data_IF_110323568118
#
_entry.id   IF_110323568118
#
_cell.length_a   1.000
_cell.length_b   1.000
_cell.length_c   1.000
_cell.angle_alpha   90.00
_cell.angle_beta   90.00
_cell.angle_gamma   90.00
#
_symmetry.space_group_name_H-M   'P 1'
#
loop_
_entity.id
_entity.type
_entity.pdbx_description
1 polymer ?
#
# COMPACT_ATOMS: atom_id res chain seq x y z
N UNK A 1 -24.33 2.40 -5.33
CA UNK A 1 -23.21 2.78 -4.97
C UNK A 1 -22.51 0.93 -5.04
N UNK A 2 -21.78 1.08 -5.54
CA UNK A 2 -20.62 -0.35 -6.14
C UNK A 2 -20.07 -0.43 -4.66
N UNK A 3 -20.32 -1.76 -4.34
CA UNK A 3 -19.65 -2.34 -2.86
C UNK A 3 -17.93 -2.14 -3.70
N UNK A 4 -17.11 -1.22 -2.49
CA UNK A 4 -15.83 -1.98 -2.83
C UNK A 4 -14.88 -3.04 -2.22
N UNK A 5 -16.14 -3.94 -1.29
CA UNK A 5 -15.60 -5.46 -0.53
C UNK A 5 -16.15 -6.65 -1.26
N UNK A 6 -16.17 -7.25 -1.53
CA UNK A 6 -16.36 -8.65 -1.68
C UNK A 6 -15.69 -9.50 -1.35
N UNK A 7 -16.62 -9.88 0.42
CA UNK A 7 -16.23 -10.88 0.51
C UNK A 7 -17.36 -11.33 1.29
N UNK A 8 -17.18 -12.06 2.60
CA UNK A 8 -18.16 -13.20 2.74
C UNK A 8 -19.20 -12.54 4.16
N UNK A 9 -20.09 -12.40 4.75
CA UNK A 9 -20.48 -11.46 5.99
C UNK A 9 -20.34 -12.34 6.92
N UNK A 10 -20.05 -13.71 6.96
CA UNK A 10 -19.74 -14.66 8.09
C UNK A 10 -18.60 -15.00 8.00
N UNK A 11 -17.73 -14.20 7.26
CA UNK A 11 -15.85 -14.95 7.19
C UNK A 11 -15.53 -13.51 6.84
N UNK A 12 -15.24 -12.60 7.72
CA UNK A 12 -14.21 -10.85 7.48
C UNK A 12 -12.92 -11.61 7.12
N UNK A 13 -12.02 -12.84 7.73
CA UNK A 13 -10.66 -12.83 7.27
C UNK A 13 -9.96 -12.99 5.70
N UNK A 14 -11.23 -12.77 5.51
CA UNK A 14 -11.09 -13.05 3.76
C UNK A 14 -12.12 -12.26 2.62
N UNK A 15 -11.22 -10.88 2.07
CA UNK A 15 -12.04 -9.95 1.61
C UNK A 15 -11.22 -9.86 0.22
N UNK A 16 -11.76 -9.80 -1.09
CA UNK A 16 -11.12 -8.75 -2.49
C UNK A 16 -11.64 -7.32 -2.47
N UNK A 17 -10.93 -6.37 -2.29
CA UNK A 17 -10.93 -5.21 -2.78
C UNK A 17 -11.03 -4.44 -3.96
N UNK A 18 -11.96 -4.16 -4.59
CA UNK A 18 -11.99 -3.08 -5.90
C UNK A 18 -11.76 -1.98 -5.70
N UNK A 19 -10.81 -0.97 -6.09
CA UNK A 19 -10.20 0.14 -6.26
C UNK A 19 -9.89 0.53 -7.72
N UNK A 20 -10.70 2.12 -7.75
CA UNK A 20 -10.08 2.75 -9.27
C UNK A 20 -8.77 3.22 -9.31
N UNK A 21 -7.73 2.28 -9.09
CA UNK A 21 -6.07 2.76 -9.04
C UNK A 21 -5.28 1.66 -10.10
N UNK A 22 -4.29 1.64 -10.30
CA UNK A 22 -3.31 0.64 -11.01
C UNK A 22 -2.00 -0.14 -10.25
N UNK A 23 -1.56 -0.32 -11.24
CA UNK A 23 -0.70 -1.34 -10.87
C UNK A 23 0.73 -0.47 -9.95
N UNK A 24 0.34 0.83 -9.87
CA UNK A 24 1.35 1.62 -9.22
C UNK A 24 1.04 1.29 -7.30
N UNK A 25 -0.15 1.68 -7.09
CA UNK A 25 -0.59 1.68 -5.77
C UNK A 25 -0.69 -0.12 -5.07
N UNK A 26 -1.68 -0.44 -6.04
CA UNK A 26 -1.44 -2.02 -5.55
C UNK A 26 -0.12 -3.11 -5.44
N UNK A 27 1.10 -2.42 -6.68
CA UNK A 27 2.15 -3.11 -6.26
C UNK A 27 3.16 -3.11 -5.20
N UNK A 28 3.28 -1.54 -4.16
CA UNK A 28 3.37 -1.22 -3.40
C UNK A 28 2.72 -1.71 -1.98
N UNK A 29 1.19 -1.67 -2.08
CA UNK A 29 0.04 -2.56 -0.66
C UNK A 29 0.17 -3.84 -0.86
N UNK A 30 0.82 -4.28 -1.85
CA UNK A 30 0.55 -6.03 -1.89
C UNK A 30 2.19 -6.37 -1.20
N UNK A 31 3.05 -5.56 -1.61
CA UNK A 31 4.66 -5.19 -0.76
C UNK A 31 4.40 -5.26 0.70
N UNK A 32 3.98 -3.95 1.09
CA UNK A 32 3.42 -4.20 2.42
C UNK A 32 2.24 -4.78 3.42
N UNK A 33 1.51 -5.64 2.59
CA UNK A 33 0.53 -6.51 3.05
C UNK A 33 1.26 -7.82 3.25
N UNK A 34 2.39 -8.64 2.66
CA UNK A 34 3.20 -9.32 2.39
C UNK A 34 3.64 -9.03 3.76
N UNK A 35 4.37 -7.90 4.84
CA UNK A 35 5.36 -8.06 5.80
C UNK A 35 4.46 -8.18 6.67
N UNK A 36 3.07 -8.27 6.73
CA UNK A 36 2.27 -8.33 8.24
C UNK A 36 1.98 -10.31 8.34
N UNK A 37 2.23 -9.91 9.66
CA UNK A 37 2.33 -11.39 9.70
C UNK A 37 1.14 -12.10 10.25
N UNK A 38 0.01 -10.96 10.11
CA UNK A 38 -1.78 -11.20 10.20
C UNK A 38 -2.28 -11.87 8.77
N UNK A 39 -1.23 -11.54 7.66
CA UNK A 39 -1.75 -11.40 6.36
C UNK A 39 -1.02 -13.33 6.10
N UNK A 40 -2.25 -14.17 5.61
CA UNK A 40 -1.59 -15.55 5.15
C UNK A 40 -1.31 -15.19 3.96
N UNK A 41 -1.91 -14.51 2.68
CA UNK A 41 -2.24 -14.99 1.56
C UNK A 41 -2.45 -12.89 0.77
N UNK A 42 -1.92 -12.67 0.23
CA UNK A 42 -2.62 -11.01 -0.56
C UNK A 42 -1.96 -11.56 -1.78
N UNK A 43 -2.63 -10.63 -3.02
CA UNK A 43 -2.45 -10.64 -4.22
C UNK A 43 -3.37 -9.59 -5.08
N UNK A 44 -3.01 -8.78 -5.76
CA UNK A 44 -3.72 -8.25 -7.08
C UNK A 44 -4.03 -8.74 -8.67
N UNK A 45 -4.90 -8.64 -8.84
CA UNK A 45 -5.30 -8.64 -10.24
C UNK A 45 -5.59 -6.95 -10.92
N UNK A 46 -5.72 -6.58 -12.26
CA UNK A 46 -6.18 -5.56 -13.17
C UNK A 46 -7.29 -6.79 -14.00
N UNK A 47 -8.51 -6.75 -13.77
CA UNK A 47 -9.07 -7.29 -14.70
C UNK A 47 -8.94 -7.41 -16.20
N UNK A 48 -8.82 -5.94 -16.69
CA UNK A 48 -8.90 -5.97 -18.69
C UNK A 48 -7.74 -4.55 -17.96
N UNK A 49 -6.56 -4.38 -19.14
CA UNK A 49 -6.08 -3.21 -19.06
C UNK A 49 -7.39 -1.52 -19.66
N UNK A 50 -8.18 -2.12 -19.89
CA UNK A 50 -9.24 -1.21 -20.38
C UNK A 50 -9.87 -0.67 -19.32
N UNK A 51 -9.68 -1.26 -18.10
CA UNK A 51 -10.56 -0.92 -16.89
C UNK A 51 -9.38 -0.07 -15.95
N UNK A 52 -9.69 0.98 -15.15
CA UNK A 52 -9.04 1.10 -14.52
C UNK A 52 -9.48 0.95 -12.63
N UNK A 53 -9.20 -0.59 -13.08
CA UNK A 53 -9.56 -0.98 -11.50
C UNK A 53 -8.53 -2.07 -11.09
N UNK A 54 -8.24 -2.01 -9.32
CA UNK A 54 -7.36 -3.13 -9.43
C UNK A 54 -8.13 -4.13 -8.38
N UNK A 55 -8.24 -5.29 -8.28
CA UNK A 55 -8.56 -6.26 -7.57
C UNK A 55 -7.53 -6.27 -6.48
N UNK A 56 -7.59 -6.46 -4.98
CA UNK A 56 -7.06 -6.92 -4.18
C UNK A 56 -7.39 -7.70 -3.03
N UNK A 57 -6.47 -8.63 -3.02
CA UNK A 57 -7.35 -9.92 -2.17
C UNK A 57 -6.37 -9.77 -1.35
N UNK A 58 -7.24 -10.20 -0.11
CA UNK A 58 -6.47 -10.40 1.03
C UNK A 58 -7.13 -11.56 2.30
N UNK A 59 -6.12 -12.57 2.32
CA UNK A 59 -6.49 -13.20 3.69
C UNK A 59 -5.60 -13.21 4.32
N UNK A 60 -6.42 -13.68 5.84
CA UNK A 60 -5.49 -13.03 6.96
C UNK A 60 -5.54 -14.36 8.30
N UNK A 61 -5.41 -14.71 9.05
CA UNK A 61 -5.32 -15.46 9.80
C UNK A 61 -6.40 -15.76 10.66
N UNK A 62 -6.77 -14.58 11.06
CA UNK A 62 -8.01 -14.29 11.84
C UNK A 62 -8.72 -13.38 11.57
N UNK A 63 -7.52 -12.27 11.79
CA UNK A 63 -8.00 -10.63 11.84
C UNK A 63 -9.00 -10.12 10.22
N UNK A 64 -10.02 -9.10 10.36
CA UNK A 64 -10.47 -8.50 9.66
C UNK A 64 -9.87 -8.03 8.39
N UNK A 65 -9.84 -8.52 7.28
CA UNK A 65 -8.92 -8.38 6.49
C UNK A 65 -8.91 -6.88 5.96
N UNK A 66 -10.11 -5.91 6.17
CA UNK A 66 -10.27 -4.82 5.71
C UNK A 66 -9.79 -4.24 7.18
N UNK A 67 -9.93 -4.16 8.10
CA UNK A 67 -8.62 -3.74 9.07
C UNK A 67 -6.98 -3.64 8.74
N UNK A 68 -6.37 -5.25 8.48
CA UNK A 68 -5.11 -5.09 7.97
C UNK A 68 -4.95 -4.68 7.09
N UNK A 69 -5.75 -4.34 5.69
CA UNK A 69 -5.87 -3.26 4.38
C UNK A 69 -5.34 -2.37 5.28
N UNK A 70 -6.47 -1.75 5.63
CA UNK A 70 -6.14 -0.07 6.32
C UNK A 70 -5.15 0.29 6.88
N UNK A 71 -4.84 -0.91 7.73
CA UNK A 71 -2.81 -0.75 8.34
C UNK A 71 -1.94 -0.65 7.62
N UNK A 72 -2.07 -1.99 6.61
CA UNK A 72 -1.06 -1.38 5.39
C UNK A 72 -0.82 -0.22 4.60
N UNK A 73 -2.19 0.54 4.64
CA UNK A 73 -2.11 1.34 3.94
C UNK A 73 -1.78 2.82 4.78
N UNK A 74 -1.72 2.74 6.41
CA UNK A 74 -1.34 3.25 7.35
C UNK A 74 0.67 3.24 7.35
N UNK A 75 0.96 1.93 7.25
CA UNK A 75 2.19 1.86 7.24
C UNK A 75 2.91 2.00 5.79
N UNK A 76 2.55 1.97 4.88
CA UNK A 76 3.20 2.47 3.42
C UNK A 76 3.30 4.45 3.60
N UNK A 77 2.18 4.75 3.94
CA UNK A 77 1.87 6.17 4.18
C UNK A 77 3.28 6.75 4.93
N UNK A 78 3.44 5.75 6.31
CA UNK A 78 4.38 6.05 7.47
C UNK A 78 6.13 5.89 6.32
N UNK A 79 5.80 4.82 5.20
CA UNK A 79 7.41 4.46 4.76
C UNK A 79 7.35 5.66 3.68
N UNK A 80 6.21 6.14 2.73
CA UNK A 80 6.99 7.07 2.16
C UNK A 80 7.18 8.73 3.01
N UNK A 81 6.57 8.87 4.10
CA UNK A 81 6.94 10.23 4.61
C UNK A 81 8.23 10.07 5.33
N UNK A 82 9.11 8.48 5.79
CA UNK A 82 9.90 8.60 6.42
C UNK A 82 11.01 8.60 5.17
N UNK A 83 11.19 8.19 3.79
CA UNK A 83 11.99 8.53 2.67
C UNK A 83 11.82 9.88 2.19
N UNK A 84 10.95 10.43 2.45
CA UNK A 84 10.52 11.73 1.71
C UNK A 84 11.85 12.83 2.77
N UNK A 85 11.37 12.60 4.02
CA UNK A 85 12.27 13.64 5.28
C UNK A 85 13.61 13.06 5.20
N UNK A 86 14.12 11.79 5.04
CA UNK A 86 15.46 11.01 4.94
C UNK A 86 16.01 11.88 3.77
N UNK A 87 15.36 11.82 2.01
CA UNK A 87 15.28 12.42 0.81
C UNK A 87 15.83 13.97 1.04
N UNK A 88 14.67 14.87 2.11
CA UNK A 88 14.87 16.38 1.78
C UNK A 88 16.34 16.50 3.11
N UNK A 89 16.65 15.75 4.17
CA UNK A 89 17.67 16.21 4.59
C UNK A 89 19.03 16.11 3.74
N UNK A 90 18.84 15.05 2.98
CA UNK A 90 20.09 14.84 2.13
C UNK A 90 20.43 15.54 1.11
N UNK A 91 19.18 16.24 0.12
CA UNK A 91 19.49 17.50 -0.08
C UNK A 91 19.74 18.79 0.23
N UNK A 92 19.41 18.96 1.56
CA UNK A 92 19.48 20.03 2.55
C UNK A 92 21.08 20.16 3.09
N UNK A 93 21.93 19.03 2.91
CA UNK A 93 23.07 18.48 3.60
C UNK A 93 23.97 18.83 2.37
N UNK A 94 23.57 18.28 1.14
CA UNK A 94 24.34 18.46 -0.31
C UNK A 94 24.61 19.66 -0.27
N UNK A 95 23.72 20.43 -0.19
CA UNK A 95 23.43 22.35 -0.82
C UNK A 95 24.38 23.48 -0.01
N UNK A 96 24.28 22.86 1.45
CA UNK A 96 25.25 23.19 2.50
C UNK A 96 26.60 23.22 2.10
N UNK A 97 27.37 21.95 1.64
CA UNK A 97 28.16 21.71 1.40
C UNK A 97 28.88 22.15 0.46
N UNK A 98 28.10 22.37 -0.77
CA UNK A 98 28.70 22.74 -1.89
C UNK A 98 28.42 24.19 -2.05
N UNK A 99 27.38 24.63 -1.63
CA UNK A 99 27.67 25.92 -1.27
C UNK A 99 29.00 27.09 -0.51
N UNK A 100 29.22 25.98 0.10
CA UNK A 100 30.53 26.79 0.87
C UNK A 100 31.73 26.09 0.26
N UNK A 101 32.57 25.92 -0.57
CA UNK A 101 33.03 25.67 -1.47
C UNK A 101 33.03 26.69 -2.84
N UNK A 102 32.14 27.88 -3.09
CA UNK A 102 31.77 28.60 -3.83
C UNK A 102 32.35 30.03 -3.46
N UNK A 103 32.71 30.34 -2.34
CA UNK A 103 33.49 31.60 -1.68
C UNK A 103 34.91 31.23 -1.77
#
# INVERSE_FOLDING_TARGET
MSKMEHGSYKDQSASTFSLAEDHTLANALRFTLNQDPRVSVCGYSIPHPSEARVNIRVQTTGDPAKEVLKDSCQDLMMICQHVRSTFDQAVADFKNNNGSESE
#
